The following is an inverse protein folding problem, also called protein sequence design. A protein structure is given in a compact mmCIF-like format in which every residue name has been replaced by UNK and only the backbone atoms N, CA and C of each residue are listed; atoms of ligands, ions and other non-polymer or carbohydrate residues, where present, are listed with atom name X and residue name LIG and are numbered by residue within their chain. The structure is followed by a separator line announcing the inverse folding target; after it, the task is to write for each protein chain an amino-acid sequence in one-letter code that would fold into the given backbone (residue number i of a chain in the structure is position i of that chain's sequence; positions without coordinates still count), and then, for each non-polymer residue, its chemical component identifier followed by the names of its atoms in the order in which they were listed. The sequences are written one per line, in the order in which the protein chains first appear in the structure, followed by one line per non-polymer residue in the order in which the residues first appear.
data_IF_113828913010
#
_entry.id   IF_113828913010
#
_cell.length_a   1.000
_cell.length_b   1.000
_cell.length_c   1.000
_cell.angle_alpha   90.00
_cell.angle_beta   90.00
_cell.angle_gamma   90.00
#
_symmetry.space_group_name_H-M   'P 1'
#
loop_
_entity.id
_entity.type
_entity.pdbx_description
1 polymer ?
#
# COMPACT_ATOMS: atom_id res chain seq x y z
N UNK A 1 23.44 -1.58 -2.09
CA UNK A 1 22.92 -0.29 -2.77
C UNK A 1 23.49 0.43 -4.13
N UNK A 2 22.33 0.86 -4.99
CA UNK A 2 22.45 1.34 -6.29
C UNK A 2 23.22 2.63 -6.04
N UNK A 3 24.11 3.22 -7.24
CA UNK A 3 24.69 4.01 -7.98
C UNK A 3 24.58 4.70 -8.83
N UNK A 4 24.51 6.11 -8.89
CA UNK A 4 23.86 6.66 -10.69
C UNK A 4 24.99 8.16 -10.08
N UNK A 5 24.75 8.38 -11.02
CA UNK A 5 25.04 10.00 -11.67
C UNK A 5 23.86 10.67 -11.62
N UNK A 6 23.87 11.91 -11.32
CA UNK A 6 22.73 12.77 -11.43
C UNK A 6 22.29 13.46 -12.62
N UNK A 7 23.10 12.60 -14.22
CA UNK A 7 22.68 12.66 -15.27
C UNK A 7 21.98 12.06 -15.41
N UNK A 8 21.86 10.78 -14.61
CA UNK A 8 21.20 9.85 -15.17
C UNK A 8 19.83 9.89 -14.23
N UNK A 9 20.00 10.06 -13.18
CA UNK A 9 18.76 10.46 -12.19
C UNK A 9 17.84 11.18 -12.96
N UNK A 10 18.36 12.57 -13.70
CA UNK A 10 18.09 13.37 -14.58
C UNK A 10 16.97 12.74 -15.19
N UNK A 11 18.06 12.34 -16.45
CA UNK A 11 17.46 11.44 -17.52
C UNK A 11 16.10 10.60 -17.70
N UNK A 12 16.27 9.53 -16.49
CA UNK A 12 15.67 8.60 -15.71
C UNK A 12 14.28 9.15 -15.59
N UNK A 13 14.36 10.02 -14.70
CA UNK A 13 12.85 10.88 -13.84
C UNK A 13 12.32 12.12 -14.46
N UNK A 14 12.80 12.41 -15.29
CA UNK A 14 12.19 13.46 -16.19
C UNK A 14 12.87 14.85 -15.61
N UNK A 15 13.88 14.91 -15.30
CA UNK A 15 14.35 16.20 -14.20
C UNK A 15 15.01 16.97 -14.87
N UNK A 16 15.12 18.55 -14.79
CA UNK A 16 15.88 19.39 -15.26
C UNK A 16 16.99 19.66 -14.38
N UNK A 17 18.30 18.85 -15.00
CA UNK A 17 19.71 19.27 -14.07
C UNK A 17 20.16 20.69 -13.89
N UNK A 18 20.33 21.24 -12.65
CA UNK A 18 21.31 22.27 -12.40
C UNK A 18 22.29 22.03 -11.58
N UNK A 19 23.81 22.06 -12.10
CA UNK A 19 24.63 21.43 -11.22
C UNK A 19 25.44 20.75 -12.32
N UNK A 20 26.64 20.08 -11.43
CA UNK A 20 27.54 18.82 -12.17
C UNK A 20 26.36 17.44 -12.11
N UNK A 21 26.48 16.87 -13.76
CA UNK A 21 25.57 15.59 -14.00
C UNK A 21 26.69 14.62 -13.80
N UNK A 22 27.77 14.97 -13.67
CA UNK A 22 29.12 13.12 -13.56
C UNK A 22 28.96 13.44 -11.74
N UNK A 23 28.60 14.01 -10.74
CA UNK A 23 28.30 14.04 -9.44
C UNK A 23 27.97 12.80 -9.35
N UNK A 24 28.22 11.36 -8.27
CA UNK A 24 27.40 10.11 -8.46
C UNK A 24 26.94 10.03 -6.66
N UNK A 25 25.50 9.69 -6.68
CA UNK A 25 24.85 9.67 -5.55
C UNK A 25 24.60 7.64 -5.51
N UNK A 26 24.38 7.36 -3.66
CA UNK A 26 24.22 6.14 -3.61
C UNK A 26 23.01 5.81 -2.64
N UNK A 27 22.95 7.02 -2.14
CA UNK A 27 21.20 6.80 -1.37
C UNK A 27 20.94 8.42 -1.24
N UNK A 28 19.41 7.90 0.09
CA UNK A 28 18.91 8.96 -0.06
C UNK A 28 18.51 9.75 2.04
N UNK A 29 18.58 10.81 2.24
CA UNK A 29 18.85 11.39 3.34
C UNK A 29 18.07 12.12 3.74
N UNK A 30 17.64 13.11 4.88
CA UNK A 30 17.28 14.62 5.38
C UNK A 30 18.14 15.78 4.63
N UNK A 31 17.62 16.87 4.53
CA UNK A 31 18.01 18.18 4.19
C UNK A 31 19.39 18.46 5.08
N UNK A 32 18.76 18.33 6.57
CA UNK A 32 19.87 18.32 7.28
C UNK A 32 20.69 16.80 7.69
N UNK A 33 20.35 15.97 7.47
CA UNK A 33 21.64 14.95 7.61
C UNK A 33 22.64 14.53 5.79
N UNK A 34 22.25 14.90 5.68
CA UNK A 34 22.79 14.56 3.66
C UNK A 34 24.00 15.23 3.85
N UNK A 35 24.82 14.36 3.21
CA UNK A 35 26.13 14.35 2.20
C UNK A 35 26.05 13.98 1.00
N UNK A 36 27.50 14.87 0.69
CA UNK A 36 27.99 14.75 -0.96
C UNK A 36 27.49 13.91 -1.88
N UNK A 37 27.25 12.52 -1.28
CA UNK A 37 26.88 11.27 -2.14
C UNK A 37 25.40 10.85 -1.67
N UNK A 38 24.64 11.75 -0.54
CA UNK A 38 23.04 11.81 -0.81
C UNK A 38 21.92 12.17 -1.90
N UNK A 39 21.32 11.56 -1.98
CA UNK A 39 19.86 12.91 -2.66
C UNK A 39 18.62 12.86 -1.76
N UNK A 40 18.34 14.58 -1.44
CA UNK A 40 17.42 14.79 -0.59
C UNK A 40 16.14 15.21 -1.75
N UNK A 41 15.65 15.72 -0.75
CA UNK A 41 14.28 16.63 -1.47
C UNK A 41 13.71 18.10 -0.76
N UNK A 42 13.14 18.83 -1.09
CA UNK A 42 12.50 20.10 -0.95
C UNK A 42 11.23 19.86 -1.29
N UNK A 43 10.17 19.49 -0.64
CA UNK A 43 8.46 19.81 -1.12
C UNK A 43 7.35 20.57 -0.02
N UNK A 44 8.16 21.22 0.80
CA UNK A 44 7.15 21.74 2.00
C UNK A 44 7.87 22.93 2.81
N UNK A 45 7.65 24.41 1.79
CA UNK A 45 8.21 25.25 1.73
C UNK A 45 8.56 25.79 3.60
N UNK A 46 7.94 25.07 4.68
CA UNK A 46 8.89 25.34 5.68
C UNK A 46 10.14 24.99 6.21
N UNK A 47 10.75 24.27 5.28
CA UNK A 47 11.87 23.61 5.29
C UNK A 47 12.83 24.21 4.65
N UNK A 48 12.62 25.50 4.00
CA UNK A 48 13.43 26.36 3.30
C UNK A 48 14.99 26.47 4.00
N UNK A 49 14.88 27.06 5.31
CA UNK A 49 16.09 26.91 5.75
C UNK A 49 16.78 26.24 5.92
N UNK A 50 16.25 24.72 6.15
CA UNK A 50 17.33 23.59 5.69
C UNK A 50 17.28 23.49 4.65
N UNK A 51 17.27 24.10 3.24
CA UNK A 51 17.79 23.58 2.23
C UNK A 51 19.25 25.36 2.33
N UNK A 52 19.35 26.10 2.63
CA UNK A 52 20.50 26.44 2.81
C UNK A 52 21.73 25.86 3.39
N UNK A 53 20.81 25.23 4.57
CA UNK A 53 22.41 24.46 5.10
C UNK A 53 22.87 23.41 4.95
N UNK A 54 21.73 22.86 3.58
CA UNK A 54 22.01 21.44 2.99
C UNK A 54 23.09 21.21 2.25
N UNK A 55 24.65 19.88 2.75
CA UNK A 55 25.33 19.34 2.03
C UNK A 55 25.13 18.00 1.51
N UNK A 56 23.92 18.24 0.58
CA UNK A 56 23.82 17.29 -0.13
C UNK A 56 24.27 17.05 -1.34
N UNK A 57 24.43 15.64 -2.24
CA UNK A 57 24.81 15.56 -3.46
C UNK A 57 23.78 16.26 -4.56
N UNK A 58 22.69 16.29 -4.10
CA UNK A 58 21.34 16.84 -5.23
C UNK A 58 20.12 17.06 -4.12
N UNK A 59 19.89 18.21 -4.39
CA UNK A 59 17.95 18.04 -4.17
C UNK A 59 16.59 18.34 -4.86
N UNK A 60 16.15 17.23 -4.98
CA UNK A 60 14.65 17.33 -5.66
C UNK A 60 13.96 18.12 -5.02
N UNK A 61 13.57 19.42 -6.62
CA UNK A 61 12.63 20.70 -5.52
C UNK A 61 12.15 21.31 -6.73
N UNK A 62 10.89 21.92 -6.38
CA UNK A 62 10.55 23.05 -7.89
C UNK A 62 11.49 23.85 -7.91
N UNK A 63 10.88 24.58 -9.46
CA UNK A 63 11.99 25.61 -9.94
C UNK A 63 12.18 26.94 -9.01
N UNK A 64 10.98 27.10 -8.21
CA UNK A 64 11.02 28.81 -7.28
C UNK A 64 11.97 28.45 -6.32
N UNK A 65 12.62 27.35 -6.08
CA UNK A 65 13.36 26.88 -4.80
C UNK A 65 14.73 27.19 -5.70
N UNK A 66 15.10 26.65 -6.73
CA UNK A 66 16.19 26.47 -7.27
C UNK A 66 17.33 27.21 -6.99
N UNK A 67 16.96 28.77 -7.33
CA UNK A 67 18.16 29.75 -7.42
C UNK A 67 18.40 29.80 -5.69
N UNK A 68 17.63 29.62 -4.55
CA UNK A 68 17.93 29.60 -3.38
C UNK A 68 19.23 27.86 -2.85
N UNK A 69 19.31 27.11 -3.63
CA UNK A 69 19.45 25.97 -2.91
C UNK A 69 21.12 26.10 -3.57
N UNK A 70 21.98 25.65 -2.40
CA UNK A 70 23.75 25.54 -2.14
C UNK A 70 24.14 24.65 -3.36
N UNK A 71 23.90 23.62 -3.50
CA UNK A 71 24.08 22.21 -4.10
C UNK A 71 22.79 22.28 -5.38
N UNK A 72 23.92 20.77 -6.31
CA UNK A 72 22.74 20.49 -7.59
C UNK A 72 21.31 20.22 -7.10
N UNK A 73 20.46 20.62 -8.27
CA UNK A 73 19.37 20.33 -8.32
C UNK A 73 18.75 19.74 -9.48
N UNK A 74 17.82 18.55 -8.98
CA UNK A 74 16.76 17.98 -9.85
C UNK A 74 15.47 18.35 -9.91
N UNK A 75 15.44 19.45 -10.85
CA UNK A 75 14.13 20.01 -10.82
C UNK A 75 12.67 19.54 -11.62
N UNK A 76 11.85 19.30 -10.74
CA UNK A 76 10.50 18.82 -10.86
C UNK A 76 9.00 19.26 -10.61
N UNK A 77 7.92 19.77 -11.21
CA UNK A 77 6.73 19.99 -10.66
C UNK A 77 6.27 19.09 -9.50
N UNK A 78 6.78 17.82 -9.46
CA UNK A 78 6.16 16.90 -7.87
C UNK A 78 7.36 16.36 -7.65
N UNK A 79 8.42 17.01 -6.42
CA UNK A 79 9.58 17.06 -5.66
C UNK A 79 9.68 15.54 -5.01
N UNK A 80 8.22 15.40 -4.34
CA UNK A 80 7.82 14.11 -3.04
C UNK A 80 7.92 13.36 -4.40
N UNK A 81 7.24 13.00 -4.99
CA UNK A 81 7.18 12.02 -6.62
C UNK A 81 7.95 11.34 -6.61
N UNK A 82 8.58 12.28 -7.11
CA UNK A 82 10.12 12.11 -7.72
C UNK A 82 11.47 11.46 -7.03
N UNK A 83 11.06 11.96 -5.64
CA UNK A 83 12.25 11.79 -4.66
C UNK A 83 11.58 10.40 -4.40
N UNK A 84 10.74 9.77 -4.33
CA UNK A 84 10.21 8.59 -3.94
C UNK A 84 10.60 7.64 -5.12
N UNK A 85 10.74 8.23 -6.13
CA UNK A 85 11.06 6.74 -7.49
C UNK A 85 12.73 7.01 -7.16
N UNK A 86 13.33 8.11 -7.08
CA UNK A 86 14.92 7.88 -6.96
C UNK A 86 15.21 7.19 -5.90
N UNK A 87 14.69 7.57 -4.55
CA UNK A 87 14.57 6.71 -3.57
C UNK A 87 14.60 4.84 -3.70
N UNK A 88 13.37 4.47 -4.31
CA UNK A 88 13.31 3.21 -4.77
C UNK A 88 13.98 2.37 -5.61
N UNK A 89 14.50 3.78 -6.79
CA UNK A 89 15.25 3.78 -7.51
C UNK A 89 16.92 2.83 -6.92
N UNK A 90 17.51 3.76 -5.80
CA UNK A 90 18.77 3.43 -5.12
C UNK A 90 18.76 2.53 -4.61
N UNK A 91 17.58 2.09 -3.54
CA UNK A 91 17.16 1.43 -2.76
C UNK A 91 16.47 0.12 -2.99
N UNK A 92 16.50 -0.65 -4.36
CA UNK A 92 15.69 -1.66 -4.72
C UNK A 92 15.52 -2.81 -3.58
N UNK A 93 14.28 -2.83 -3.12
CA UNK A 93 14.10 -4.21 -2.64
C UNK A 93 14.81 -5.23 -3.10
N UNK A 94 15.36 -5.85 -1.17
CA UNK A 94 15.84 -7.24 -1.87
C UNK A 94 14.51 -8.28 -2.43
N UNK A 95 15.14 -8.77 -3.99
CA UNK A 95 14.59 -10.13 -3.88
C UNK A 95 14.40 -11.52 -2.88
N UNK A 96 13.60 -11.78 -2.82
CA UNK A 96 13.97 -13.43 -2.14
C UNK A 96 14.37 -14.24 -3.06
N UNK A 97 15.19 -15.13 -2.95
CA UNK A 97 15.87 -16.13 -3.77
C UNK A 97 14.55 -16.97 -3.95
N UNK A 98 14.01 -17.21 -4.95
CA UNK A 98 13.57 -18.02 -5.93
C UNK A 98 13.33 -19.79 -4.96
N UNK A 99 12.58 -19.95 -4.37
CA UNK A 99 12.26 -21.69 -4.28
C UNK A 99 11.40 -21.73 -2.76
N UNK A 100 11.00 -22.93 -2.69
CA UNK A 100 10.21 -23.34 -1.29
C UNK A 100 11.03 -24.25 -0.20
N UNK A 101 10.64 -23.25 0.77
CA UNK A 101 11.99 -23.93 2.32
C UNK A 101 11.44 -25.32 2.71
N UNK A 102 12.23 -25.88 2.98
CA UNK A 102 11.99 -27.31 3.05
C UNK A 102 11.07 -27.35 4.58
N UNK A 103 10.42 -26.60 4.78
CA UNK A 103 9.60 -26.50 6.56
C UNK A 103 8.35 -26.09 6.06
N UNK A 104 8.55 -25.53 4.83
CA UNK A 104 6.95 -24.55 4.28
C UNK A 104 6.21 -25.98 3.77
N UNK A 105 4.12 -25.88 4.08
CA UNK A 105 3.52 -26.98 3.98
C UNK A 105 3.01 -26.48 2.26
N UNK A 106 3.23 -27.13 1.12
CA UNK A 106 2.32 -26.73 0.63
C UNK A 106 1.72 -27.76 -0.57
N UNK A 107 0.44 -28.24 -0.56
CA UNK A 107 -0.83 -28.77 -0.75
C UNK A 107 -0.60 -29.00 -2.40
N UNK A 108 -0.40 -30.38 -2.51
CA UNK A 108 -0.29 -31.39 -3.95
C UNK A 108 -0.89 -30.42 -4.93
N UNK A 109 -1.90 -30.15 -4.60
CA UNK A 109 -3.12 -29.09 -6.21
C UNK A 109 -2.30 -27.95 -6.02
N UNK A 110 -1.56 -27.47 -5.21
CA UNK A 110 -1.50 -25.77 -5.39
C UNK A 110 -0.45 -25.78 -6.68
N UNK A 111 -0.34 -24.84 -7.47
CA UNK A 111 -0.06 -24.21 -8.66
C UNK A 111 1.61 -23.43 -8.21
N UNK A 112 2.32 -23.41 -7.67
CA UNK A 112 3.73 -22.61 -7.07
C UNK A 112 4.62 -22.53 -8.24
N UNK A 113 5.06 -21.43 -9.45
CA UNK A 113 5.79 -21.17 -10.27
C UNK A 113 7.78 -21.38 -9.64
N UNK A 114 8.29 -21.88 -11.06
CA UNK A 114 9.59 -21.45 -10.35
C UNK A 114 10.23 -20.72 -9.22
N UNK A 115 9.88 -19.53 -10.27
CA UNK A 115 10.43 -18.17 -10.09
C UNK A 115 9.68 -17.47 -8.57
N UNK A 116 8.70 -17.99 -7.89
CA UNK A 116 8.39 -17.81 -6.69
C UNK A 116 8.62 -18.25 -5.43
N UNK A 117 8.58 -17.38 -4.17
CA UNK A 117 9.70 -17.93 -2.88
C UNK A 117 8.69 -18.05 -1.82
N UNK A 118 8.89 -19.17 -1.29
CA UNK A 118 7.76 -19.71 0.21
C UNK A 118 8.73 -19.40 0.63
N UNK A 119 8.69 -18.88 1.85
CA UNK A 119 9.43 -19.27 3.37
C UNK A 119 8.79 -20.28 3.93
N UNK A 120 9.65 -20.43 5.21
CA UNK A 120 9.83 -21.32 5.88
C UNK A 120 8.34 -21.09 6.94
N UNK A 121 8.10 -22.17 7.07
CA UNK A 121 6.71 -22.63 7.75
C UNK A 121 6.01 -22.14 7.41
N UNK A 122 5.32 -21.43 6.24
CA UNK A 122 4.33 -20.89 5.23
C UNK A 122 3.60 -22.05 4.73
N UNK A 123 2.33 -21.82 4.89
CA UNK A 123 1.28 -22.65 4.39
C UNK A 123 0.58 -22.53 3.23
N UNK A 124 0.47 -23.64 2.13
CA UNK A 124 -0.21 -23.33 0.71
C UNK A 124 -0.90 -23.56 0.23
N UNK A 125 -2.49 -23.64 0.49
CA UNK A 125 -3.36 -24.84 0.35
C UNK A 125 -3.99 -24.93 -0.96
N UNK A 126 -4.90 -25.85 -0.74
CA UNK A 126 -5.59 -26.75 -1.83
C UNK A 126 -5.74 -26.41 -2.67
N UNK A 127 -5.67 -25.83 -4.16
CA UNK A 127 -6.13 -25.26 -5.49
C UNK A 127 -5.67 -24.09 -5.50
N UNK A 128 -4.87 -23.21 -4.64
CA UNK A 128 -3.75 -21.89 -4.72
C UNK A 128 -3.48 -21.70 -6.06
N UNK A 129 -2.88 -20.88 -6.48
CA UNK A 129 -2.14 -20.23 -7.05
C UNK A 129 -1.32 -19.48 -7.33
N UNK A 130 0.28 -19.17 -7.34
CA UNK A 130 0.81 -18.03 -7.26
C UNK A 130 1.20 -17.72 -8.99
N UNK A 131 0.75 -16.18 -9.14
CA UNK A 131 2.01 -15.93 -10.23
C UNK A 131 3.29 -16.04 -9.77
N UNK A 132 4.41 -15.58 -11.33
CA UNK A 132 5.52 -15.99 -11.49
C UNK A 132 6.01 -13.98 -10.12
N UNK A 133 7.08 -14.72 -9.91
CA UNK A 133 7.89 -13.42 -8.46
C UNK A 133 7.33 -13.67 -7.54
N UNK A 134 6.22 -14.06 -7.00
CA UNK A 134 5.28 -13.63 -5.67
C UNK A 134 6.26 -14.58 -4.71
N UNK A 135 6.23 -13.40 -4.00
CA UNK A 135 7.09 -13.84 -2.31
C UNK A 135 6.08 -13.63 -0.92
N UNK A 136 6.49 -15.01 -0.41
CA UNK A 136 5.33 -15.46 0.63
C UNK A 136 6.82 -15.88 1.80
N UNK A 137 6.25 -14.62 2.56
CA UNK A 137 7.51 -14.94 3.84
C UNK A 137 6.97 -16.03 4.59
N UNK A 138 7.95 -15.90 5.56
CA UNK A 138 7.83 -17.16 6.55
C UNK A 138 6.49 -17.29 7.60
N UNK A 139 5.77 -18.07 7.63
CA UNK A 139 5.02 -18.41 8.57
C UNK A 139 3.61 -17.76 7.98
N UNK A 140 3.38 -17.35 7.03
CA UNK A 140 2.28 -16.98 5.72
C UNK A 140 1.32 -17.78 5.55
N UNK A 141 -0.11 -17.88 6.16
CA UNK A 141 -0.60 -18.78 5.53
C UNK A 141 -1.69 -18.32 4.29
N UNK A 142 -1.80 -19.19 3.25
CA UNK A 142 -2.29 -19.16 2.22
C UNK A 142 -3.48 -20.51 2.30
N UNK A 143 -4.81 -20.15 2.23
CA UNK A 143 -5.95 -20.60 2.11
C UNK A 143 -6.17 -21.50 1.08
N UNK A 144 -7.02 -22.14 0.85
CA UNK A 144 -7.76 -22.81 -0.21
C UNK A 144 -8.00 -22.04 -1.45
N UNK A 145 -8.15 -22.18 -2.88
CA UNK A 145 -8.07 -21.93 -4.02
C UNK A 145 -7.84 -20.39 -3.75
N UNK A 146 -6.68 -20.08 -3.41
CA UNK A 146 -6.19 -18.09 -3.50
C UNK A 146 -5.62 -18.34 -4.52
N UNK A 147 -5.82 -17.25 -5.33
CA UNK A 147 -5.13 -16.70 -6.46
C UNK A 147 -4.63 -15.43 -6.06
N UNK A 148 -2.81 -15.64 -6.37
CA UNK A 148 -1.90 -14.65 -5.67
C UNK A 148 -1.48 -14.01 -7.78
N UNK A 149 -1.44 -12.67 -7.96
CA UNK A 149 -1.01 -11.86 -8.99
C UNK A 149 0.26 -12.20 -9.08
N UNK A 150 1.00 -12.03 -10.81
CA UNK A 150 2.44 -11.96 -9.93
C UNK A 150 3.27 -10.63 -9.82
N UNK A 151 4.50 -10.73 -9.52
CA UNK A 151 5.14 -9.72 -8.60
C UNK A 151 4.50 -9.34 -7.08
N UNK A 152 3.54 -10.17 -6.33
CA UNK A 152 2.98 -9.31 -4.90
C UNK A 152 4.03 -9.89 -4.19
N UNK A 153 4.21 -9.29 -2.93
CA UNK A 153 4.84 -9.78 -1.72
C UNK A 153 3.72 -9.70 -0.87
N UNK A 154 3.69 -11.16 -0.13
CA UNK A 154 3.11 -11.62 1.06
C UNK A 154 3.94 -11.64 2.26
N UNK A 155 3.68 -10.56 3.34
CA UNK A 155 5.46 -10.69 4.35
C UNK A 155 4.93 -11.77 5.15
N UNK A 156 6.05 -11.89 6.28
CA UNK A 156 5.47 -12.91 7.46
C UNK A 156 4.23 -13.06 8.46
N UNK A 157 3.91 -13.96 8.68
CA UNK A 157 2.76 -14.18 9.26
C UNK A 157 1.18 -13.23 8.73
N UNK A 158 1.13 -13.23 7.84
CA UNK A 158 -0.07 -12.61 6.86
C UNK A 158 -1.25 -14.04 6.95
N UNK A 159 -2.44 -13.53 6.98
CA UNK A 159 -3.11 -15.21 6.48
C UNK A 159 -4.45 -14.23 5.55
N UNK A 160 -4.25 -15.20 4.30
CA UNK A 160 -4.92 -15.12 2.91
C UNK A 160 -5.91 -16.25 3.30
N UNK A 161 -7.21 -16.06 3.83
CA UNK A 161 -8.10 -16.93 3.34
C UNK A 161 -9.00 -17.86 2.54
N UNK A 162 -9.62 -18.79 2.59
CA UNK A 162 -9.82 -19.17 1.33
C UNK A 162 -10.84 -18.54 0.67
N UNK A 163 -10.19 -18.93 -0.80
CA UNK A 163 -11.06 -17.99 -2.35
C UNK A 163 -10.65 -16.69 -2.43
N UNK A 164 -9.74 -16.26 -1.37
CA UNK A 164 -9.19 -14.73 -1.71
C UNK A 164 -8.76 -14.45 -2.93
N UNK A 165 -8.38 -13.46 -3.65
CA UNK A 165 -8.05 -13.23 -4.94
C UNK A 165 -7.10 -11.96 -4.89
N UNK A 166 -6.13 -12.31 -5.18
CA UNK A 166 -4.76 -11.20 -5.17
C UNK A 166 -4.89 -10.58 -6.79
N UNK A 167 -4.92 -9.46 -7.16
CA UNK A 167 -3.98 -9.12 -8.15
C UNK A 167 -2.47 -8.72 -8.03
N UNK A 168 -1.44 -8.12 -9.02
CA UNK A 168 -0.39 -8.13 -9.42
C UNK A 168 0.22 -7.16 -8.63
N UNK A 169 1.84 -6.68 -8.27
CA UNK A 169 2.67 -6.31 -7.47
C UNK A 169 1.99 -5.73 -6.31
N UNK A 170 1.20 -6.38 -5.64
CA UNK A 170 0.35 -6.24 -4.08
C UNK A 170 1.41 -6.36 -3.06
N UNK A 171 1.23 -5.10 -2.00
CA UNK A 171 2.64 -5.82 -0.79
C UNK A 171 1.07 -6.21 0.60
N UNK A 172 1.42 -7.12 1.32
CA UNK A 172 0.47 -7.55 2.11
C UNK A 172 1.63 -7.68 3.37
N UNK A 173 1.20 -6.57 4.70
CA UNK A 173 2.38 -6.29 5.44
C UNK A 173 1.84 -7.30 6.99
N UNK A 174 2.78 -7.61 7.36
CA UNK A 174 2.58 -8.82 8.47
C UNK A 174 1.38 -8.96 9.53
N UNK A 175 1.06 -9.77 9.91
CA UNK A 175 0.13 -9.84 10.72
C UNK A 175 -1.61 -9.46 9.90
N UNK A 176 -1.66 -8.79 8.60
CA UNK A 176 -2.99 -8.82 8.11
C UNK A 176 -3.38 -9.82 7.76
N UNK A 177 -4.79 -9.96 7.76
CA UNK A 177 -5.71 -10.83 7.84
C UNK A 177 -6.77 -10.89 6.69
N UNK A 178 -6.65 -11.46 5.33
CA UNK A 178 -8.32 -10.60 4.35
C UNK A 178 -8.63 -12.23 4.60
N UNK A 179 -10.55 -12.17 4.15
CA UNK A 179 -11.16 -13.34 4.34
C UNK A 179 -11.90 -14.14 5.10
N UNK A 180 -11.22 -13.18 6.43
CA UNK A 180 -12.37 -13.39 7.57
C UNK A 180 -13.41 -13.28 7.72
N UNK A 181 -14.80 -14.44 7.90
CA UNK A 181 -16.02 -13.88 8.34
C UNK A 181 -15.99 -12.50 8.79
N UNK A 182 -16.84 -11.57 8.78
CA UNK A 182 -17.70 -10.27 8.63
C UNK A 182 -18.24 -10.69 10.20
N UNK A 183 -18.72 -9.42 10.92
CA UNK A 183 -19.90 -9.25 11.80
C UNK A 183 -21.28 -9.18 11.11
N UNK A 184 -21.76 -10.88 11.59
CA UNK A 184 -22.52 -10.93 10.81
C UNK A 184 -23.57 -11.88 11.51
N UNK A 185 -24.63 -11.45 12.42
CA UNK A 185 -26.03 -12.25 13.65
C UNK A 185 -26.96 -11.70 13.21
N UNK A 186 -27.82 -12.63 13.56
CA UNK A 186 -29.49 -12.00 13.40
C UNK A 186 -29.66 -11.92 14.94
N UNK A 187 -30.95 -11.89 15.33
CA UNK A 187 -31.37 -11.63 16.88
C UNK A 187 -32.60 -12.85 16.86
N UNK A 188 -32.94 -14.01 17.38
CA UNK A 188 -33.52 -14.49 17.55
C UNK A 188 -34.19 -14.74 19.14
N UNK A 189 -34.99 -14.63 19.56
CA UNK A 189 -35.34 -14.55 21.14
C UNK A 189 -34.38 -14.80 22.20
N UNK A 190 -33.64 -13.20 21.65
CA UNK A 190 -32.76 -12.39 22.91
C UNK A 190 -31.37 -13.40 22.44
N UNK A 191 -30.96 -13.93 21.76
CA UNK A 191 -30.01 -14.94 21.12
C UNK A 191 -29.33 -14.29 19.62
N UNK A 192 -28.16 -14.77 19.90
CA UNK A 192 -27.35 -14.53 18.72
C UNK A 192 -27.43 -15.52 17.62
N UNK A 193 -28.08 -15.43 16.54
CA UNK A 193 -27.85 -16.52 15.35
C UNK A 193 -26.84 -15.92 14.15
N UNK A 194 -25.96 -16.84 14.23
CA UNK A 194 -24.25 -16.24 13.37
C UNK A 194 -25.03 -16.29 12.06
N UNK A 195 -24.60 -15.43 11.09
CA UNK A 195 -25.06 -15.55 9.33
C UNK A 195 -23.67 -15.67 8.71
N UNK A 196 -23.43 -17.24 8.06
CA UNK A 196 -22.55 -17.50 7.47
C UNK A 196 -22.06 -16.14 6.34
N UNK A 197 -20.48 -16.14 6.33
CA UNK A 197 -19.99 -15.26 5.20
C UNK A 197 -19.54 -16.47 4.06
N UNK A 198 -20.37 -16.07 3.16
CA UNK A 198 -19.53 -17.15 1.93
C UNK A 198 -19.51 -16.85 0.63
N UNK A 199 -18.78 -15.23 0.81
CA UNK A 199 -18.91 -14.25 -0.57
C UNK A 199 -17.28 -14.69 -0.23
N UNK A 200 -16.25 -13.60 -1.00
CA UNK A 200 -14.69 -13.57 -0.95
C UNK A 200 -14.28 -12.65 -0.95
N UNK A 201 -13.27 -11.91 -0.94
CA UNK A 201 -12.13 -11.08 -0.80
C UNK A 201 -11.46 -10.83 -2.24
N UNK A 202 -11.53 -10.06 -3.66
CA UNK A 202 -11.21 -9.54 -4.35
C UNK A 202 -10.32 -8.13 -4.39
N UNK A 203 -8.78 -8.14 -4.58
CA UNK A 203 -7.81 -6.76 -4.68
C UNK A 203 -7.65 -7.32 -6.04
N UNK A 204 -7.91 -6.12 -6.65
CA UNK A 204 -7.12 -5.44 -7.81
C UNK A 204 -5.37 -5.50 -7.78
N UNK A 205 -4.83 -4.52 -8.42
CA UNK A 205 -3.66 -4.40 -8.78
C UNK A 205 -2.87 -3.80 -7.92
N UNK A 206 -1.25 -3.54 -7.49
CA UNK A 206 -0.40 -2.57 -6.81
C UNK A 206 -1.21 -2.02 -5.62
N UNK A 207 -2.19 -2.45 -5.19
CA UNK A 207 -2.59 -2.42 -3.51
C UNK A 207 -1.67 -2.87 -2.48
N UNK A 208 -1.66 -2.12 -1.42
CA UNK A 208 -0.66 -2.20 -0.22
C UNK A 208 -1.60 -2.21 0.39
N UNK A 209 -1.39 -3.30 1.45
CA UNK A 209 -2.14 -3.74 2.77
C UNK A 209 -1.08 -3.35 3.69
N UNK A 210 -1.18 -2.86 4.96
CA UNK A 210 -0.88 -2.61 6.35
C UNK A 210 -1.05 -3.39 6.74
N UNK A 211 -0.04 -3.43 8.09
CA UNK A 211 0.38 -4.64 9.45
C UNK A 211 -0.77 -4.93 10.18
N UNK A 212 -1.30 -5.47 10.56
CA UNK A 212 -2.16 -5.97 11.08
C UNK A 212 -3.78 -5.30 10.81
N UNK A 213 -3.77 -4.95 9.34
CA UNK A 213 -4.82 -4.44 9.35
C UNK A 213 -6.19 -6.03 8.30
N UNK A 214 -7.35 -5.76 8.64
CA UNK A 214 -8.29 -7.04 8.49
C UNK A 214 -9.39 -6.24 7.50
N UNK A 215 -9.62 -7.64 6.72
CA UNK A 215 -10.52 -6.93 5.22
C UNK A 215 -11.60 -8.55 5.10
N UNK A 216 -12.58 -8.21 5.62
CA UNK A 216 -13.68 -9.13 5.73
C UNK A 216 -14.66 -9.67 4.79
N UNK A 217 -14.44 -11.08 4.63
CA UNK A 217 -15.30 -11.90 3.31
C UNK A 217 -16.48 -11.11 3.42
N UNK A 218 -17.37 -10.93 2.11
CA UNK A 218 -18.52 -10.74 1.71
C UNK A 218 -19.32 -11.83 2.54
N UNK A 219 -21.09 -11.93 2.89
CA UNK A 219 -21.84 -12.21 3.01
C UNK A 219 -22.08 -13.21 2.04
N UNK A 220 -22.50 -12.64 0.39
CA UNK A 220 -22.46 -13.89 -0.38
C UNK A 220 -21.42 -13.14 -1.42
N UNK A 221 -22.06 -11.74 -1.55
CA UNK A 221 -20.73 -10.95 -2.54
C UNK A 221 -19.43 -11.17 -2.38
N UNK A 222 -18.43 -10.11 -2.89
CA UNK A 222 -17.38 -10.21 -2.45
C UNK A 222 -17.18 -8.81 -1.77
N UNK A 223 -16.16 -8.83 -1.26
CA UNK A 223 -15.59 -7.04 -0.31
C UNK A 223 -14.73 -7.20 -1.83
N UNK A 224 -14.78 -5.98 -2.16
CA UNK A 224 -13.69 -5.61 -3.34
C UNK A 224 -12.78 -4.28 -3.03
N UNK A 225 -11.49 -4.83 -3.45
CA UNK A 225 -10.67 -3.27 -3.40
C UNK A 225 -9.71 -2.94 -4.72
N UNK A 226 -10.17 -1.89 -5.61
CA UNK A 226 -9.79 -1.41 -7.17
C UNK A 226 -8.01 -1.42 -6.80
N UNK A 227 -7.52 -1.48 -7.90
CA UNK A 227 -6.59 -0.81 -8.38
C UNK A 227 -5.31 0.27 -7.57
N UNK A 228 -4.54 0.11 -7.28
CA UNK A 228 -4.12 0.92 -6.60
C UNK A 228 -4.36 1.56 -4.97
N UNK A 229 -4.91 1.41 -4.37
CA UNK A 229 -5.66 1.24 -3.21
C UNK A 229 -4.50 0.83 -1.98
N UNK A 230 -4.52 1.95 -0.96
CA UNK A 230 -3.37 1.97 -0.09
C UNK A 230 -4.05 1.78 1.12
N UNK A 231 -3.91 0.84 1.81
CA UNK A 231 -4.69 1.27 3.29
C UNK A 231 -3.51 0.82 4.47
N UNK A 232 -3.22 1.53 5.28
CA UNK A 232 -2.52 1.65 6.61
C UNK A 232 -2.86 0.65 7.18
N UNK A 233 -1.57 0.95 9.05
CA UNK A 233 -1.81 -0.49 9.60
C UNK A 233 -3.24 -0.03 10.41
N UNK A 234 -3.53 -1.12 11.05
CA UNK A 234 -4.72 -1.44 11.53
C UNK A 234 -6.33 -0.64 11.16
N UNK A 235 -6.11 -1.01 9.59
CA UNK A 235 -7.18 -0.35 8.67
C UNK A 235 -8.69 -1.76 8.99
N UNK A 236 -9.49 -1.60 9.36
CA UNK A 236 -10.63 -1.83 9.38
C UNK A 236 -11.33 -2.37 7.85
N UNK A 237 -11.67 -3.29 7.28
CA UNK A 237 -12.37 -3.06 5.79
C UNK A 237 -13.78 -4.46 6.47
N UNK A 238 -14.67 -3.64 6.77
CA UNK A 238 -15.92 -4.36 6.44
C UNK A 238 -16.55 -5.65 5.64
N UNK A 239 -17.06 -6.89 5.60
CA UNK A 239 -18.00 -7.42 4.47
C UNK A 239 -18.86 -6.58 4.37
N UNK A 240 -19.18 -6.52 2.27
CA UNK A 240 -18.98 -6.40 1.41
C UNK A 240 -19.07 -4.50 1.21
N UNK A 241 -18.10 -4.08 1.25
CA UNK A 241 -17.41 -2.77 1.00
C UNK A 241 -16.73 -2.94 -0.77
N UNK A 242 -17.16 -1.67 -0.54
CA UNK A 242 -16.15 -1.45 -2.07
C UNK A 242 -15.42 -0.16 -2.16
N UNK A 243 -14.27 0.12 -2.44
CA UNK A 243 -13.10 0.62 -2.12
C UNK A 243 -12.68 0.96 -3.69
N UNK A 244 -13.03 2.20 -3.78
CA UNK A 244 -12.99 2.86 -5.59
C UNK A 244 -11.04 2.75 -5.53
N UNK A 245 -10.68 3.00 -7.18
CA UNK A 245 -9.41 3.02 -7.35
C UNK A 245 -8.47 4.50 -6.59
N UNK A 246 -7.08 3.76 -6.44
CA UNK A 246 -6.30 4.94 -5.82
C UNK A 246 -6.91 5.67 -4.73
N UNK A 247 -7.70 4.76 -4.21
CA UNK A 247 -8.30 5.73 -2.64
C UNK A 247 -7.29 5.21 -1.30
N UNK A 248 -6.38 5.79 -0.60
CA UNK A 248 -5.69 5.71 0.08
C UNK A 248 -6.59 6.07 1.98
N UNK A 249 -6.20 4.94 2.73
CA UNK A 249 -6.69 5.47 4.26
C UNK A 249 -5.64 4.41 5.14
N UNK A 250 -5.46 6.37 6.00
CA UNK A 250 -4.55 6.24 7.13
C UNK A 250 -5.11 5.21 8.10
N UNK A 251 -3.94 5.26 9.13
CA UNK A 251 -3.91 4.20 10.22
C UNK A 251 -4.97 4.15 11.04
N UNK A 252 -5.69 2.87 11.63
CA UNK A 252 -6.93 2.89 12.54
C UNK A 252 -7.95 3.62 11.87
N UNK A 253 -8.30 4.03 10.25
CA UNK A 253 -9.31 4.14 9.73
C UNK A 253 -10.06 2.97 9.30
N UNK A 254 -11.46 3.25 9.09
CA UNK A 254 -12.59 1.58 9.36
C UNK A 254 -13.70 2.09 8.31
N UNK A 255 -14.54 1.33 7.15
CA UNK A 255 -15.38 1.41 6.53
C UNK A 255 -16.21 0.23 6.89
N UNK A 256 -17.45 0.11 7.42
CA UNK A 256 -18.29 -0.34 8.24
C UNK A 256 -19.04 -0.97 7.16
N UNK A 257 -19.61 -2.77 6.99
CA UNK A 257 -20.07 -3.16 6.29
C UNK A 257 -21.36 -2.67 5.12
N UNK A 258 -21.12 -3.00 3.77
CA UNK A 258 -21.81 -3.07 2.74
C UNK A 258 -21.45 -1.41 2.13
N UNK A 259 -20.94 -0.77 2.83
CA UNK A 259 -20.01 0.77 2.65
C UNK A 259 -19.25 0.75 1.04
N UNK A 260 -19.58 1.68 0.22
CA UNK A 260 -19.54 2.05 -1.50
C UNK A 260 -18.46 3.42 -0.99
N UNK A 261 -16.86 3.19 -1.07
CA UNK A 261 -15.83 4.19 -1.56
C UNK A 261 -15.65 4.45 -2.84
N UNK A 262 -15.39 5.97 -3.31
CA UNK A 262 -15.74 6.11 -4.41
C UNK A 262 -13.59 6.00 -4.72
N UNK A 263 -13.10 6.54 -6.08
CA UNK A 263 -11.75 6.36 -6.20
C UNK A 263 -11.41 7.84 -6.19
N UNK A 264 -9.92 8.29 -5.35
CA UNK A 264 -8.98 8.90 -5.25
C UNK A 264 -9.34 9.56 -3.87
N UNK A 265 -10.18 8.63 -3.27
CA UNK A 265 -10.44 9.26 -1.47
C UNK A 265 -9.20 9.15 -0.50
N UNK A 266 -9.34 10.32 0.17
CA UNK A 266 -8.29 9.66 1.21
C UNK A 266 -8.69 10.12 2.60
N UNK A 267 -8.28 8.88 3.51
CA UNK A 267 -8.75 9.20 4.87
C UNK A 267 -7.80 9.24 5.63
N UNK A 268 -7.62 10.18 6.49
CA UNK A 268 -7.31 10.51 7.79
C UNK A 268 -7.29 9.33 8.60
N UNK A 269 -6.00 9.64 9.62
CA UNK A 269 -6.27 8.52 10.54
C UNK A 269 -7.37 8.76 11.42
N UNK A 270 -8.08 7.29 11.95
CA UNK A 270 -9.49 7.16 12.61
C UNK A 270 -10.57 7.39 11.99
N UNK A 271 -10.51 7.83 10.63
CA UNK A 271 -11.43 8.14 9.91
C UNK A 271 -12.75 7.02 9.87
N UNK A 272 -13.64 7.06 10.27
CA UNK A 272 -14.88 6.06 9.91
C UNK A 272 -15.96 6.31 9.36
N UNK A 273 -16.44 5.50 8.42
CA UNK A 273 -17.85 5.16 7.53
C UNK A 273 -18.84 4.57 8.09
N UNK A 274 -19.89 5.00 8.51
CA UNK A 274 -21.07 3.91 8.62
C UNK A 274 -21.74 3.13 7.92
N UNK A 275 -22.02 1.75 8.44
CA UNK A 275 -22.71 1.24 7.14
C UNK A 275 -23.46 1.55 6.33
N UNK A 276 -23.68 0.64 5.01
CA UNK A 276 -24.49 0.95 3.74
C UNK A 276 -24.54 2.13 3.30
N UNK A 277 -23.36 3.61 3.44
CA UNK A 277 -23.13 4.88 2.86
C UNK A 277 -22.19 4.64 1.51
N UNK A 278 -22.90 5.53 1.06
CA UNK A 278 -21.56 6.19 -0.02
C UNK A 278 -21.06 6.93 -0.09
N UNK A 279 -19.46 7.30 0.08
CA UNK A 279 -18.74 8.40 -0.62
C UNK A 279 -18.31 8.38 -1.77
N UNK A 280 -18.57 9.48 -2.83
CA UNK A 280 -18.56 9.87 -4.07
C UNK A 280 -17.20 9.86 -4.22
N UNK A 281 -16.38 9.93 -5.50
CA UNK A 281 -14.77 9.94 -5.98
C UNK A 281 -14.48 11.29 -5.13
N UNK A 282 -13.04 11.44 -5.31
CA UNK A 282 -12.35 12.70 -5.02
C UNK A 282 -12.64 13.05 -3.04
N UNK A 283 -12.74 12.77 -1.77
CA UNK A 283 -14.04 13.09 -1.30
C UNK A 283 -12.17 12.69 0.17
N UNK A 284 -12.13 14.08 0.49
CA UNK A 284 -10.87 13.62 1.68
C UNK A 284 -11.74 13.79 3.60
N UNK A 285 -11.35 13.15 4.33
CA UNK A 285 -12.22 12.59 5.32
C UNK A 285 -10.66 13.15 6.63
N UNK A 286 -11.20 14.02 7.04
CA UNK A 286 -10.15 14.76 8.07
C UNK A 286 -9.77 13.82 9.66
N UNK A 287 -8.62 13.48 10.04
CA UNK A 287 -8.20 12.89 11.30
C UNK A 287 -9.30 12.68 12.16
N UNK A 288 -9.97 11.53 12.60
CA UNK A 288 -11.08 10.91 13.31
C UNK A 288 -12.16 11.83 12.89
N UNK A 289 -12.82 11.74 11.52
CA UNK A 289 -14.09 12.36 11.15
C UNK A 289 -14.39 10.57 11.20
N UNK A 290 -16.28 11.10 11.60
CA UNK A 290 -16.93 9.32 11.74
C UNK A 290 -18.05 10.12 10.33
N UNK A 291 -18.25 9.30 9.32
CA UNK A 291 -19.39 9.53 8.70
C UNK A 291 -20.64 9.11 8.65
N UNK A 292 -22.05 10.00 9.39
CA UNK A 292 -22.94 8.87 9.44
C UNK A 292 -24.10 8.98 8.29
N UNK A 293 -23.70 9.93 6.77
CA UNK A 293 -24.62 9.95 6.18
C UNK A 293 -23.99 9.91 4.82
N UNK A 294 -24.57 9.27 3.85
CA UNK A 294 -23.68 9.37 2.49
C UNK A 294 -23.45 10.54 1.78
N UNK A 295 -22.05 10.81 1.17
CA UNK A 295 -20.94 11.70 1.04
C UNK A 295 -21.49 12.00 -1.08
N UNK A 296 -22.02 12.88 -1.33
CA UNK A 296 -22.45 13.19 -2.54
C UNK A 296 -21.81 13.92 -3.64
N UNK A 297 -20.68 15.03 -2.79
CA UNK A 297 -19.89 15.93 -3.53
C UNK A 297 -18.81 15.58 -3.35
N UNK A 298 -18.03 16.49 -3.79
CA UNK A 298 -16.32 15.86 -3.49
C UNK A 298 -15.96 16.45 -2.77
N UNK A 299 -14.41 16.77 -2.07
CA UNK A 299 -14.80 17.87 -1.30
C UNK A 299 -13.47 17.28 0.48
N UNK A 300 -13.27 18.10 1.33
CA UNK A 300 -12.83 18.02 2.70
C UNK A 300 -13.93 18.04 3.83
N UNK A 301 -13.70 17.15 4.56
CA UNK A 301 -14.96 16.48 5.14
C UNK A 301 -14.39 16.53 6.42
N UNK A 302 -14.87 16.99 7.73
CA UNK A 302 -14.26 16.76 9.55
C UNK A 302 -15.18 16.87 10.42
N UNK A 303 -15.09 16.06 11.01
CA UNK A 303 -16.09 15.89 12.05
C UNK A 303 -16.73 14.80 12.57
N UNK A 304 -18.56 14.67 12.85
CA UNK A 304 -19.30 13.85 12.51
C UNK A 304 -20.13 14.21 11.69
N UNK A 305 -20.28 14.02 10.53
CA UNK A 305 -20.85 14.04 9.36
C UNK A 305 -21.98 13.42 9.08
#
# INVERSE_FOLDING_TARGET
MQSATLQELAAKFGCRLRGRGDAIVTHVATLSSATGDAVTFLANPLYRDQLLGTRAGAVVLQESFATACPVACLITENPYATYARIAAYLHPRRTAEPGIHPTASVAPSASVPKSAHVGAGAVIGASSTLGANVVVGAGAIVGRGVRIGKDTQIAPRVSLLDDVSLGERCIVHSGAVVGADGFGFAEDRGEWVKIPHLGTVVIGNDVEIGANTTIDRGTIEATVLEDGVKLDNLVQIAHNVRIGAHTVMAAMSGAAGSTRIGQRCKFGGGAVVANQLTVCDDVTLLFRSSVTKSITKPGVYGGCL
#
